data_IF_824332160790
#
_entry.id   IF_824332160790
#
_cell.length_a   1.000
_cell.length_b   1.000
_cell.length_c   1.000
_cell.angle_alpha   90.00
_cell.angle_beta   90.00
_cell.angle_gamma   90.00
#
_symmetry.space_group_name_H-M   'P 1'
#
loop_
_entity.id
_entity.type
_entity.pdbx_description
1 polymer ?
#
# COMPACT_ATOMS: atom_id res chain seq x y z
N UNK A 1 -10.45 -30.01 41.44
CA UNK A 1 -10.31 -28.54 41.19
C UNK A 1 -10.01 -28.19 39.92
N UNK A 2 -10.48 -28.30 38.99
CA UNK A 2 -10.19 -27.39 37.50
C UNK A 2 -9.93 -26.11 37.67
N UNK A 3 -8.44 -25.95 37.28
CA UNK A 3 -8.06 -24.51 36.93
C UNK A 3 -8.97 -24.18 34.93
N UNK A 4 -9.83 -24.05 35.22
CA UNK A 4 -9.97 -23.61 33.64
C UNK A 4 -9.27 -22.31 32.85
N UNK A 5 -8.33 -22.81 32.25
CA UNK A 5 -7.58 -21.79 31.15
C UNK A 5 -8.84 -21.02 30.59
N UNK A 6 -9.12 -19.64 30.96
CA UNK A 6 -9.31 -18.52 30.25
C UNK A 6 -8.39 -18.48 28.92
N UNK A 7 -8.95 -19.17 27.26
CA UNK A 7 -8.70 -18.94 26.45
C UNK A 7 -9.19 -17.56 26.31
N UNK A 8 -8.50 -16.15 26.43
CA UNK A 8 -8.88 -15.26 25.72
C UNK A 8 -7.71 -14.82 24.61
N UNK A 9 -8.18 -15.49 22.94
CA UNK A 9 -8.27 -14.88 22.00
C UNK A 9 -9.06 -14.51 21.37
N UNK A 10 -9.57 -13.44 21.23
CA UNK A 10 -9.86 -12.62 20.58
C UNK A 10 -8.64 -11.89 19.53
N UNK A 11 -7.90 -12.96 18.94
CA UNK A 11 -7.30 -11.71 17.99
C UNK A 11 -7.86 -11.71 17.13
N UNK A 12 -7.81 -10.61 16.91
CA UNK A 12 -8.36 -9.91 15.64
C UNK A 12 -7.50 -9.97 14.50
N UNK A 13 -8.66 -10.46 13.61
CA UNK A 13 -7.93 -11.01 12.06
C UNK A 13 -6.91 -9.88 11.32
N UNK A 14 -5.73 -10.46 11.37
CA UNK A 14 -4.71 -9.78 10.78
C UNK A 14 -4.55 -9.63 9.31
N UNK A 15 -4.59 -8.24 8.88
CA UNK A 15 -4.15 -7.88 7.41
C UNK A 15 -3.10 -8.79 7.31
N UNK A 16 -3.06 -9.72 5.92
CA UNK A 16 -2.46 -9.94 4.92
C UNK A 16 -2.03 -8.91 3.96
N UNK A 17 -0.25 -8.46 4.45
CA UNK A 17 0.39 -7.44 3.84
C UNK A 17 1.98 -8.20 3.54
N UNK A 18 2.16 -7.04 2.18
CA UNK A 18 3.92 -7.26 2.21
C UNK A 18 4.80 -5.78 2.40
N UNK A 19 5.42 -5.82 3.47
CA UNK A 19 6.35 -5.45 3.84
C UNK A 19 7.38 -5.15 2.79
N UNK A 20 7.69 -4.05 2.49
CA UNK A 20 8.75 -3.61 1.60
C UNK A 20 9.00 -4.38 0.65
N UNK A 21 8.14 -4.98 0.15
CA UNK A 21 8.52 -5.83 -0.83
C UNK A 21 7.24 -5.79 -2.25
N UNK A 22 7.43 -5.08 -2.58
CA UNK A 22 6.53 -4.44 -4.02
C UNK A 22 6.70 -5.61 -5.14
N UNK A 23 7.99 -6.35 -5.63
CA UNK A 23 8.29 -7.48 -6.47
C UNK A 23 7.00 -8.88 -6.19
N UNK A 24 7.22 -9.14 -5.09
CA UNK A 24 6.11 -10.30 -4.14
C UNK A 24 4.45 -9.79 -4.42
N UNK A 25 4.15 -8.56 -4.15
CA UNK A 25 2.98 -8.45 -4.24
C UNK A 25 2.51 -7.98 -5.58
N UNK A 26 3.68 -7.21 -6.67
CA UNK A 26 3.23 -7.49 -7.86
C UNK A 26 2.70 -8.45 -8.52
N UNK A 27 3.76 -10.00 -7.78
CA UNK A 27 3.61 -10.80 -8.46
C UNK A 27 2.23 -11.58 -8.07
N UNK A 28 2.06 -11.65 -6.72
CA UNK A 28 0.46 -11.94 -6.50
C UNK A 28 -0.73 -11.19 -6.88
N UNK A 29 -0.46 -9.99 -7.44
CA UNK A 29 -1.61 -9.19 -8.10
C UNK A 29 -1.77 -9.65 -9.24
N UNK A 30 -0.54 -9.75 -9.91
CA UNK A 30 -1.05 -9.99 -11.41
C UNK A 30 -1.63 -11.92 -11.50
N UNK A 31 -1.02 -12.79 -10.38
CA UNK A 31 -1.21 -14.21 -10.33
C UNK A 31 -3.16 -14.15 -10.09
N UNK A 32 -3.85 -12.97 -8.87
CA UNK A 32 -4.91 -13.02 -8.17
C UNK A 32 -6.06 -12.44 -9.01
N UNK A 33 -5.35 -11.56 -9.77
CA UNK A 33 -6.25 -10.35 -10.86
C UNK A 33 -6.36 -9.47 -10.25
N UNK A 34 -6.07 -8.61 -8.96
CA UNK A 34 -6.26 -7.59 -7.67
C UNK A 34 -5.41 -6.41 -8.12
N UNK A 35 -5.90 -5.21 -7.52
CA UNK A 35 -4.97 -4.34 -7.17
C UNK A 35 -4.12 -3.93 -6.23
N UNK A 36 -3.20 -3.65 -6.27
CA UNK A 36 -2.59 -3.25 -4.89
C UNK A 36 -2.60 -1.65 -4.37
N UNK A 37 -2.63 -2.15 -3.29
CA UNK A 37 -2.98 -0.80 -2.30
C UNK A 37 -1.31 -0.59 -2.08
N UNK A 38 -0.79 0.42 -2.13
CA UNK A 38 0.33 0.70 -1.85
C UNK A 38 0.10 1.55 -0.77
N UNK A 39 0.36 1.30 0.81
CA UNK A 39 0.73 1.78 1.89
C UNK A 39 1.91 2.61 2.22
N UNK A 40 2.79 4.21 1.82
CA UNK A 40 3.78 4.72 2.74
C UNK A 40 3.16 4.94 3.64
N UNK A 41 4.01 4.50 4.74
CA UNK A 41 3.83 4.83 6.04
C UNK A 41 5.30 4.91 7.08
N UNK A 42 5.24 4.64 8.02
CA UNK A 42 7.03 4.81 8.82
C UNK A 42 6.20 3.79 10.27
N UNK A 43 7.78 3.74 10.59
CA UNK A 43 7.16 3.13 12.02
C UNK A 43 7.35 3.80 12.98
N UNK A 44 7.52 5.27 13.09
CA UNK A 44 7.28 6.58 13.98
C UNK A 44 6.00 7.37 13.70
N UNK A 45 5.02 7.10 12.59
CA UNK A 45 3.86 7.46 12.20
C UNK A 45 2.71 7.20 13.00
N UNK A 46 2.23 8.76 13.76
CA UNK A 46 1.29 8.69 14.66
C UNK A 46 -0.02 8.24 13.82
N UNK A 47 -0.65 9.07 13.29
CA UNK A 47 -1.51 9.29 12.12
C UNK A 47 -1.74 7.93 11.54
N UNK A 48 -0.53 6.82 10.99
CA UNK A 48 -0.49 6.10 10.43
C UNK A 48 -0.88 4.81 11.18
N UNK A 49 -0.59 4.49 12.53
CA UNK A 49 -1.18 3.91 13.72
C UNK A 49 -2.67 4.60 14.19
N UNK A 50 -3.04 5.42 13.79
CA UNK A 50 -4.44 5.94 13.80
C UNK A 50 -5.25 5.22 12.64
N UNK A 51 -5.02 4.92 11.48
CA UNK A 51 -5.67 3.96 10.33
C UNK A 51 -5.60 2.86 10.82
N UNK A 52 -4.54 2.34 10.94
CA UNK A 52 -4.29 0.42 11.48
C UNK A 52 -5.44 0.58 12.30
N UNK A 53 -5.27 1.00 13.29
CA UNK A 53 -6.17 0.69 14.66
C UNK A 53 -7.54 1.13 14.10
N UNK A 54 -7.83 2.29 14.16
CA UNK A 54 -9.39 2.48 14.19
C UNK A 54 -9.99 2.73 12.77
N UNK A 55 -9.26 2.36 11.66
CA UNK A 55 -9.99 2.43 10.18
C UNK A 55 -9.75 1.04 9.76
N UNK A 56 -8.81 0.20 9.84
CA UNK A 56 -8.34 -1.51 9.11
C UNK A 56 -9.35 -2.31 10.11
N UNK A 57 -9.64 -2.07 11.13
CA UNK A 57 -10.16 -2.91 11.93
C UNK A 57 -11.85 -2.33 11.98
N UNK A 58 -12.10 -2.02 11.19
CA UNK A 58 -13.61 -1.91 10.56
C UNK A 58 -14.12 -2.97 10.00
N UNK A 59 -14.77 -3.77 9.97
CA UNK A 59 -15.17 -5.22 9.36
C UNK A 59 -15.28 -4.41 7.65
N UNK A 60 -16.06 -3.62 7.34
CA UNK A 60 -16.31 -3.32 6.14
C UNK A 60 -14.82 -3.36 5.51
N UNK A 61 -13.82 -2.37 5.96
CA UNK A 61 -12.62 -1.80 5.30
C UNK A 61 -11.79 -2.99 5.43
N UNK A 62 -11.80 -3.88 6.68
CA UNK A 62 -10.87 -5.19 6.37
C UNK A 62 -11.04 -6.05 5.61
N UNK A 63 -11.99 -6.24 5.13
CA UNK A 63 -13.11 -7.08 4.68
C UNK A 63 -12.67 -7.05 2.89
N UNK A 64 -12.66 -5.61 2.81
CA UNK A 64 -12.16 -4.73 1.03
C UNK A 64 -10.58 -4.99 0.73
N UNK A 65 -9.82 -4.98 2.05
CA UNK A 65 -8.64 -5.10 2.01
C UNK A 65 -7.91 -6.55 1.83
N UNK A 66 -8.38 -7.31 2.69
CA UNK A 66 -8.09 -8.83 2.86
C UNK A 66 -8.68 -9.70 1.34
N UNK A 67 -9.76 -9.00 1.12
CA UNK A 67 -10.31 -9.90 -0.21
C UNK A 67 -10.31 -9.71 -1.43
N UNK A 68 -10.02 -8.31 -1.66
CA UNK A 68 -10.01 -7.44 -2.81
C UNK A 68 -8.66 -6.39 -3.42
N UNK A 69 -7.91 -6.13 -2.56
CA UNK A 69 -6.65 -6.00 -3.05
C UNK A 69 -5.05 -6.43 -2.33
N UNK A 70 -3.98 -6.25 -2.88
CA UNK A 70 -2.96 -6.94 -2.49
C UNK A 70 -2.19 -5.48 -1.69
N UNK A 71 -2.10 -5.54 -0.29
CA UNK A 71 -1.53 -4.45 0.87
C UNK A 71 -0.41 -4.93 0.76
N UNK A 72 0.48 -3.78 0.23
CA UNK A 72 1.87 -3.32 0.25
C UNK A 72 2.67 -2.29 0.93
N UNK A 73 2.81 -2.63 2.79
CA UNK A 73 3.45 -1.09 3.13
C UNK A 73 4.86 -1.00 2.83
N UNK A 74 4.83 0.15 2.41
CA UNK A 74 6.46 0.76 2.36
C UNK A 74 6.82 2.01 3.41
N UNK A 75 7.73 1.32 4.70
CA UNK A 75 7.91 2.24 5.59
C UNK A 75 9.62 2.98 4.96
N UNK A 76 8.85 4.63 4.77
CA UNK A 76 9.61 5.02 4.58
C UNK A 76 10.99 5.69 5.71
N UNK A 77 10.61 5.12 6.25
CA UNK A 77 11.77 5.85 7.59
C UNK A 77 12.43 3.94 8.16
N UNK A 78 12.28 3.22 7.13
CA UNK A 78 13.13 1.70 7.41
C UNK A 78 14.53 1.91 7.09
N UNK A 79 15.06 1.47 8.03
CA UNK A 79 16.85 2.05 8.40
C UNK A 79 17.86 0.78 8.24
N UNK A 80 17.02 -0.93 7.38
CA UNK A 80 18.03 -1.80 6.98
C UNK A 80 18.86 -0.86 6.26
N UNK A 81 20.39 -1.16 6.32
CA UNK A 81 21.00 -0.89 5.10
C UNK A 81 21.06 -1.63 3.95
N UNK A 82 21.41 -0.90 3.23
CA UNK A 82 21.65 -1.59 1.74
C UNK A 82 22.74 -2.38 1.20
N UNK A 83 23.21 -3.29 0.66
CA UNK A 83 24.55 -3.34 0.20
C UNK A 83 25.07 -2.73 -0.77
N UNK A 84 26.40 -2.17 -0.38
CA UNK A 84 27.11 -1.07 -0.95
C UNK A 84 26.94 -0.91 -2.89
N UNK A 85 26.73 -2.55 -3.65
CA UNK A 85 26.12 -2.57 -5.07
C UNK A 85 24.60 -1.75 -5.11
N UNK A 86 23.48 -2.02 -4.00
CA UNK A 86 22.52 -1.39 -4.12
C UNK A 86 22.59 0.40 -4.11
N UNK A 87 23.45 0.88 -3.04
CA UNK A 87 23.44 2.45 -2.79
C UNK A 87 23.62 2.98 -3.95
N UNK A 88 23.09 4.49 -4.26
CA UNK A 88 23.48 5.15 -5.60
C UNK A 88 23.14 6.23 -5.15
N UNK A 89 23.29 7.05 -5.52
CA UNK A 89 22.84 8.72 -5.64
C UNK A 89 21.72 8.76 -6.66
N UNK A 90 20.67 9.83 -6.47
CA UNK A 90 19.35 10.14 -7.30
C UNK A 90 19.07 11.74 -7.21
N UNK A 91 19.35 12.25 -8.11
CA UNK A 91 18.87 13.43 -8.32
C UNK A 91 17.77 14.25 -7.74
N UNK A 92 16.97 14.99 -7.27
CA UNK A 92 15.79 15.35 -6.92
C UNK A 92 15.67 16.46 -7.00
N UNK A 93 14.74 17.60 -7.85
CA UNK A 93 14.81 18.91 -7.82
C UNK A 93 16.28 19.48 -7.89
N UNK A 94 17.15 18.67 -8.37
CA UNK A 94 18.47 19.49 -8.73
C UNK A 94 19.45 18.99 -7.36
N UNK A 95 18.92 18.20 -6.63
CA UNK A 95 19.82 17.71 -5.25
C UNK A 95 20.11 16.52 -4.63
N UNK A 96 21.21 16.31 -4.96
CA UNK A 96 21.82 14.84 -4.93
C UNK A 96 21.38 14.10 -3.45
N UNK A 97 20.39 13.27 -3.99
CA UNK A 97 20.03 12.24 -2.65
C UNK A 97 20.77 11.01 -2.43
N UNK A 98 21.86 10.63 -1.66
CA UNK A 98 22.17 8.97 -1.00
C UNK A 98 21.17 7.99 -0.72
N UNK A 99 20.72 7.01 -1.37
CA UNK A 99 20.38 6.11 -1.37
C UNK A 99 20.95 5.13 -0.25
N UNK A 100 20.95 4.65 0.79
CA UNK A 100 21.76 3.87 1.83
C UNK A 100 20.88 3.13 2.24
N UNK A 101 19.23 3.14 2.29
CA UNK A 101 17.92 2.63 3.68
C UNK A 101 17.15 1.82 2.86
N UNK A 102 16.87 0.97 2.81
CA UNK A 102 15.40 0.69 2.83
C UNK A 102 14.45 2.29 2.65
N UNK A 103 14.41 2.34 3.34
CA UNK A 103 13.67 3.63 3.40
C UNK A 103 13.71 4.98 2.69
N UNK A 104 14.96 5.20 2.53
CA UNK A 104 15.31 6.09 1.52
C UNK A 104 14.85 5.33 -0.34
N UNK A 105 15.00 4.57 -0.25
CA UNK A 105 14.03 3.71 -1.49
C UNK A 105 12.48 4.14 -1.62
N UNK A 106 11.90 3.78 -0.55
CA UNK A 106 10.71 4.23 -0.71
C UNK A 106 10.26 5.58 -0.26
N UNK A 107 11.01 6.65 0.47
CA UNK A 107 10.32 7.92 0.71
C UNK A 107 10.93 8.40 -0.96
N UNK A 108 11.99 8.21 -1.38
CA UNK A 108 12.49 8.48 -3.03
C UNK A 108 11.43 8.12 -3.91
N UNK A 109 10.82 6.57 -4.12
CA UNK A 109 9.58 6.26 -4.81
C UNK A 109 8.60 7.23 -4.74
N UNK A 110 8.30 7.38 -3.11
CA UNK A 110 6.84 8.37 -3.15
C UNK A 110 7.28 9.31 -3.79
N UNK A 111 8.52 10.57 -3.48
CA UNK A 111 8.58 11.12 -3.41
C UNK A 111 8.24 11.96 -5.46
N UNK A 112 8.89 11.05 -6.23
CA UNK A 112 9.41 11.12 -7.22
C UNK A 112 7.90 10.67 -8.20
N UNK A 113 7.07 9.73 -7.78
CA UNK A 113 6.30 9.54 -8.44
C UNK A 113 4.90 9.92 -7.93
N UNK A 114 4.78 10.27 -6.89
CA UNK A 114 3.60 10.77 -6.40
C UNK A 114 3.48 12.16 -5.74
N UNK A 115 4.69 13.28 -5.78
CA UNK A 115 4.76 14.27 -5.61
C UNK A 115 4.71 14.76 -4.32
N UNK A 116 4.58 13.80 -3.15
CA UNK A 116 4.30 13.93 -1.89
C UNK A 116 5.24 13.10 -0.78
N UNK A 117 5.69 13.84 0.56
CA UNK A 117 6.47 13.27 1.65
C UNK A 117 6.04 13.02 2.55
N UNK A 118 5.00 13.06 3.00
CA UNK A 118 4.02 13.15 3.88
C UNK A 118 3.14 11.33 4.10
N UNK A 119 3.50 11.07 5.27
CA UNK A 119 2.48 9.98 5.70
C UNK A 119 1.50 9.94 6.60
N UNK A 120 0.74 9.06 6.48
CA UNK A 120 0.46 7.59 5.54
C UNK A 120 0.27 8.55 4.26
N UNK A 121 0.35 7.84 3.00
CA UNK A 121 0.23 8.16 1.66
C UNK A 121 -0.49 6.84 1.32
N UNK A 122 -1.77 6.77 0.74
CA UNK A 122 -2.75 5.53 0.11
C UNK A 122 -2.44 5.99 -1.37
N UNK A 123 -2.00 4.79 -2.26
CA UNK A 123 -2.58 4.49 -3.76
C UNK A 123 -2.31 3.59 -4.23
N UNK A 124 -3.52 3.39 -4.88
CA UNK A 124 -4.00 2.48 -5.60
C UNK A 124 -3.66 2.08 -7.18
N UNK A 125 -2.89 0.81 -7.30
CA UNK A 125 -2.56 0.65 -8.81
C UNK A 125 -2.78 -0.63 -9.21
N UNK A 126 -2.83 -0.72 -10.58
CA UNK A 126 -2.80 -1.75 -11.52
C UNK A 126 -1.53 -2.65 -11.40
N UNK A 127 -2.01 -4.06 -11.74
CA UNK A 127 -0.43 -4.87 -11.68
C UNK A 127 0.53 -4.61 -12.33
N UNK A 128 0.31 -3.88 -13.49
CA UNK A 128 1.63 -3.22 -14.56
C UNK A 128 1.36 -1.77 -13.88
N UNK A 129 1.16 -1.00 -12.36
CA UNK A 129 1.69 -0.08 -12.21
C UNK A 129 1.23 0.97 -12.65
N UNK A 130 -0.07 1.38 -13.30
CA UNK A 130 -0.88 1.84 -13.45
C UNK A 130 -1.64 2.60 -12.68
N UNK A 131 -1.88 3.89 -12.16
CA UNK A 131 -2.43 4.28 -11.36
C UNK A 131 -4.07 4.75 -11.52
N UNK A 132 -4.16 3.56 -10.47
CA UNK A 132 -6.57 4.06 -10.79
C UNK A 132 -6.96 5.27 -10.28
N UNK A 133 -6.28 5.78 -9.12
CA UNK A 133 -6.75 6.63 -8.73
C UNK A 133 -6.43 7.90 -7.65
N UNK A 134 -6.42 9.04 -7.43
CA UNK A 134 -5.71 10.10 -7.41
C UNK A 134 -5.16 9.57 -5.59
N UNK A 135 -3.75 9.65 -5.68
CA UNK A 135 -2.91 9.16 -3.78
C UNK A 135 -3.93 10.39 -3.03
N UNK A 136 -4.08 10.08 -1.88
CA UNK A 136 -4.89 10.55 -0.79
C UNK A 136 -4.02 10.48 0.21
N UNK A 137 -3.78 11.09 1.65
CA UNK A 137 -2.84 11.43 2.89
C UNK A 137 -4.37 11.12 4.10
N UNK A 138 -3.46 11.18 5.09
CA UNK A 138 -4.57 11.26 6.35
C UNK A 138 -6.13 12.01 6.11
N UNK A 139 -5.89 13.41 5.98
CA UNK A 139 -6.63 14.07 5.44
C UNK A 139 -7.84 14.06 4.53
N UNK A 140 -7.71 12.70 3.70
CA UNK A 140 -8.81 12.50 2.81
C UNK A 140 -9.45 11.27 3.21
N UNK A 141 -8.93 10.27 4.02
CA UNK A 141 -9.06 8.89 4.37
C UNK A 141 -9.69 8.86 5.78
N UNK A 142 -9.35 9.69 6.59
CA UNK A 142 -9.22 9.74 8.22
C UNK A 142 -11.00 9.23 9.01
N UNK A 143 -11.85 8.50 8.60
CA UNK A 143 -12.94 8.02 8.78
C UNK A 143 -12.84 6.94 7.89
N UNK A 144 -13.71 5.80 8.70
CA UNK A 144 -13.98 4.16 8.10
C UNK A 144 -14.63 4.83 6.74
N UNK A 145 -15.97 5.65 6.84
CA UNK A 145 -16.96 5.76 5.49
C UNK A 145 -15.83 6.63 4.43
N UNK A 146 -15.08 7.36 4.58
CA UNK A 146 -14.01 7.88 3.49
C UNK A 146 -13.13 6.47 3.03
N UNK A 147 -12.61 6.05 3.66
CA UNK A 147 -11.25 4.86 3.71
C UNK A 147 -12.09 3.89 2.62
N UNK A 148 -13.61 3.49 3.12
CA UNK A 148 -14.01 2.44 1.98
C UNK A 148 -14.12 3.02 0.70
N UNK A 149 -15.07 4.56 1.03
CA UNK A 149 -15.41 4.97 -0.08
C UNK A 149 -14.06 5.28 -1.33
N UNK A 150 -12.87 4.99 -0.57
CA UNK A 150 -11.77 5.25 -1.65
C UNK A 150 -11.30 4.05 -2.00
N UNK A 151 -11.30 2.84 -1.18
CA UNK A 151 -11.24 1.63 -1.56
C UNK A 151 -12.20 1.27 -2.71
N UNK A 152 -13.56 1.38 -2.35
CA UNK A 152 -14.36 1.19 -3.50
C UNK A 152 -14.15 2.00 -5.01
N UNK A 153 -13.69 3.24 -4.85
CA UNK A 153 -13.43 3.76 -5.91
C UNK A 153 -12.00 3.29 -6.82
N UNK A 154 -11.07 2.87 -6.11
CA UNK A 154 -10.14 2.09 -6.81
C UNK A 154 -10.61 0.41 -6.96
N UNK A 155 -11.70 0.25 -6.56
CA UNK A 155 -12.04 -0.90 -7.35
C UNK A 155 -13.16 -0.47 -8.48
N UNK A 156 -13.64 0.18 -8.59
CA UNK A 156 -14.80 0.41 -10.09
C UNK A 156 -13.26 1.39 -11.03
N UNK A 157 -12.31 1.91 -10.92
CA UNK A 157 -11.45 2.28 -11.65
C UNK A 157 -10.50 0.91 -12.16
N UNK A 158 -10.39 -0.05 -11.25
CA UNK A 158 -9.42 -1.33 -11.88
C UNK A 158 -10.41 -2.33 -12.55
N UNK A 159 -11.68 -2.51 -12.34
CA UNK A 159 -12.75 -2.70 -13.53
C UNK A 159 -12.49 -2.47 -14.92
N UNK A 160 -12.89 -0.96 -14.83
CA UNK A 160 -12.28 -0.13 -16.04
C UNK A 160 -11.54 -0.38 -17.21
N UNK A 161 -10.09 -0.30 -16.19
CA UNK A 161 -8.76 -0.57 -16.47
C UNK A 161 -8.79 -2.26 -17.43
N UNK A 162 -9.35 -2.97 -16.57
CA UNK A 162 -9.55 -4.87 -17.25
C UNK A 162 -10.29 -4.49 -18.38
N UNK A 163 -11.28 -4.15 -18.39
CA UNK A 163 -12.20 -3.60 -19.79
C UNK A 163 -11.20 -2.74 -20.92
N UNK A 164 -10.33 -2.07 -20.71
CA UNK A 164 -9.58 -1.06 -22.18
C UNK A 164 -8.10 -1.93 -21.93
N UNK A 165 -8.14 -3.01 -21.30
CA UNK A 165 -7.24 -3.96 -21.55
C UNK A 165 -7.40 -5.00 -22.21
N UNK A 166 -8.80 -5.75 -22.10
CA UNK A 166 -9.19 -6.51 -23.18
C UNK A 166 -9.84 -5.94 -24.54
N UNK A 167 -9.85 -4.17 -24.70
CA UNK A 167 -10.11 -3.98 -26.12
C UNK A 167 -9.09 -3.91 -26.60
N UNK A 168 -7.75 -3.77 -26.03
CA UNK A 168 -6.45 -3.29 -26.85
C UNK A 168 -5.97 -4.76 -27.39
N UNK A 169 -6.20 -5.83 -26.50
CA UNK A 169 -5.77 -7.18 -27.14
C UNK A 169 -6.46 -7.74 -28.01
N UNK A 170 -7.71 -7.37 -28.15
CA UNK A 170 -8.89 -7.86 -29.15
C UNK A 170 -8.61 -7.03 -30.70
N UNK A 171 -8.11 -5.67 -30.34
CA UNK A 171 -7.62 -4.83 -31.78
C UNK A 171 -6.77 -5.22 -32.15
N UNK A 172 -5.87 -6.09 -31.43
CA UNK A 172 -4.83 -6.28 -32.02
C UNK A 172 -4.71 -7.48 -32.89
N UNK A 173 -5.69 -8.14 -33.22
CA UNK A 173 -5.89 -9.63 -33.79
C UNK A 173 -6.54 -9.11 -34.99
#
# INVERSE_FOLDING_TARGET
LGCEEKISDSEEPEITEFKNNIVDAKAQAEMLGRPMLFDFTGHACVNCRKVEEQIWTDQRVHGLIEDDFILTSLYVDERTILSKEEQCVVTINGQDKLIRTEGDIWATVQAINFRSVTQPLYVILAPDETQLTPAVGYSEVNTVEKYKEFLEDGLEAFEQWKEEQKEVEDGEK
#
